data_IF_421109267994
#
_entry.id   IF_421109267994
#
_cell.length_a   1.000
_cell.length_b   1.000
_cell.length_c   1.000
_cell.angle_alpha   90.00
_cell.angle_beta   90.00
_cell.angle_gamma   90.00
#
_symmetry.space_group_name_H-M   'P 1'
#
loop_
_entity.id
_entity.type
_entity.pdbx_description
1 polymer ?
#
# COMPACT_ATOMS: atom_id res chain seq x y z
N UNK A 1 -3.84 -12.74 4.64
CA UNK A 1 -3.35 -11.40 4.40
C UNK A 1 -1.73 -12.41 4.67
N UNK A 2 -1.02 -12.71 3.77
CA UNK A 2 0.23 -13.05 4.27
C UNK A 2 1.55 -12.25 3.95
N UNK A 3 1.57 -11.53 5.21
CA UNK A 3 2.40 -11.43 5.39
C UNK A 3 3.39 -11.49 6.98
N UNK A 4 4.86 -11.66 6.77
CA UNK A 4 5.19 -12.27 8.28
C UNK A 4 5.06 -10.94 9.16
N UNK A 5 5.35 -11.53 10.56
CA UNK A 5 5.27 -11.06 11.76
C UNK A 5 6.57 -9.39 11.62
N UNK A 6 7.34 -9.26 10.92
CA UNK A 6 8.35 -8.39 10.77
C UNK A 6 7.66 -7.39 9.50
N UNK A 7 6.98 -8.00 8.70
CA UNK A 7 6.83 -7.60 7.59
C UNK A 7 5.45 -6.07 7.78
N UNK A 8 4.57 -6.89 8.43
CA UNK A 8 3.33 -6.64 9.81
C UNK A 8 3.36 -5.28 10.29
N UNK A 9 4.80 -5.23 11.43
CA UNK A 9 5.44 -4.45 11.83
C UNK A 9 6.06 -3.33 11.29
N UNK A 10 6.42 -3.46 9.99
CA UNK A 10 6.87 -2.78 9.68
C UNK A 10 6.00 -1.57 8.44
N UNK A 11 5.06 -2.03 8.22
CA UNK A 11 3.88 -1.66 7.70
C UNK A 11 2.84 -0.84 8.50
N UNK A 12 2.91 -1.12 9.82
CA UNK A 12 2.03 -0.75 10.89
C UNK A 12 2.80 0.51 11.33
N UNK A 13 4.43 0.66 11.43
CA UNK A 13 5.28 1.70 11.28
C UNK A 13 5.17 2.82 10.37
N UNK A 14 5.23 2.47 8.76
CA UNK A 14 4.95 3.05 8.05
C UNK A 14 4.02 4.26 7.61
N UNK A 15 2.81 3.07 8.37
CA UNK A 15 1.45 4.03 7.86
C UNK A 15 0.92 4.53 8.60
N UNK A 16 1.97 4.59 10.04
CA UNK A 16 1.15 5.19 11.18
C UNK A 16 1.07 6.84 11.13
N UNK A 17 1.52 7.84 10.77
CA UNK A 17 1.25 9.46 10.27
C UNK A 17 0.48 9.71 8.63
N UNK A 18 0.39 8.14 8.16
CA UNK A 18 -0.57 9.00 6.58
C UNK A 18 -1.85 9.18 7.39
N UNK A 19 -2.39 10.51 6.14
CA UNK A 19 -3.71 10.49 6.80
C UNK A 19 -4.08 10.31 5.54
N UNK A 20 -5.05 8.97 5.72
CA UNK A 20 -5.98 8.96 4.46
C UNK A 20 -6.63 7.00 4.77
N UNK A 21 -6.95 6.27 3.98
CA UNK A 21 -7.43 4.92 3.57
C UNK A 21 -6.01 4.45 3.21
N UNK A 22 -6.08 3.49 3.83
CA UNK A 22 -4.91 2.47 3.52
C UNK A 22 -5.58 0.75 3.03
N UNK A 23 -4.88 0.49 1.95
CA UNK A 23 -5.10 -0.94 1.61
C UNK A 23 -4.39 -1.85 1.19
N UNK A 24 -4.56 -3.11 1.41
CA UNK A 24 -3.46 -4.16 0.51
C UNK A 24 -4.10 -4.55 -0.10
N UNK A 25 -3.25 -4.68 -2.00
CA UNK A 25 -3.71 -5.31 -3.40
C UNK A 25 -3.10 -5.85 -3.14
N UNK A 26 -3.40 -6.78 -4.48
CA UNK A 26 -2.56 -7.56 -5.05
C UNK A 26 -2.43 -9.03 -5.13
N UNK A 27 -1.01 -9.25 -4.78
CA UNK A 27 -1.07 -11.01 -4.92
C UNK A 27 -0.84 -11.36 -3.56
N UNK A 28 -0.77 -10.74 -2.37
CA UNK A 28 -0.65 -10.81 -0.61
C UNK A 28 -2.13 -10.56 -0.37
N UNK A 29 -3.06 -10.55 -1.24
CA UNK A 29 -4.56 -10.18 -0.21
C UNK A 29 -4.80 -11.93 -0.78
N UNK A 30 -4.42 -12.69 -1.20
CA UNK A 30 -4.85 -14.30 -1.48
C UNK A 30 -3.83 -15.42 -0.96
N UNK A 31 -4.37 -15.61 0.36
CA UNK A 31 -3.03 -16.84 1.07
C UNK A 31 -2.77 -17.74 0.31
N UNK A 32 -3.44 -18.12 -0.98
CA UNK A 32 -3.76 -18.99 -1.67
C UNK A 32 -2.52 -18.81 -2.99
N UNK A 33 -1.99 -17.92 -2.96
CA UNK A 33 -0.85 -17.36 -4.26
C UNK A 33 0.58 -17.52 -3.84
N UNK A 34 1.50 -18.01 -4.71
CA UNK A 34 3.06 -17.67 -4.24
C UNK A 34 3.39 -16.82 -4.54
N UNK A 35 4.84 -16.26 -3.95
CA UNK A 35 5.28 -15.12 -4.86
C UNK A 35 4.85 -13.46 -4.26
N UNK A 36 6.08 -12.87 -4.29
CA UNK A 36 5.27 -11.35 -4.98
C UNK A 36 5.62 -10.47 -3.94
N UNK A 37 5.72 -9.08 -4.44
CA UNK A 37 5.97 -7.64 -3.65
C UNK A 37 4.86 -7.35 -2.66
N UNK A 38 5.41 -6.28 -1.78
CA UNK A 38 3.49 -6.20 -0.96
C UNK A 38 3.21 -4.90 -1.42
N UNK A 39 1.98 -4.95 -2.33
CA UNK A 39 1.44 -3.55 -2.98
C UNK A 39 0.40 -2.89 -2.15
N UNK A 40 1.05 -1.65 -1.92
CA UNK A 40 -0.26 -0.87 -0.99
C UNK A 40 -0.27 0.45 -1.39
N UNK A 41 -2.05 0.64 -1.33
CA UNK A 41 -3.02 1.72 -1.76
C UNK A 41 -3.00 2.87 -0.90
N UNK A 42 -2.96 4.19 -1.26
CA UNK A 42 -3.14 4.96 -0.20
C UNK A 42 -4.07 5.78 -1.07
N UNK A 43 -5.14 6.05 -0.67
CA UNK A 43 -6.07 7.17 -0.53
C UNK A 43 -6.19 8.26 0.20
N UNK A 44 -4.99 9.42 -0.46
CA UNK A 44 -5.21 10.52 1.05
C UNK A 44 -4.96 12.24 -0.60
N UNK A 45 -5.09 13.08 0.07
CA UNK A 45 -4.96 14.15 -0.96
C UNK A 45 -3.32 14.69 -0.50
N UNK A 46 -2.94 13.93 0.06
CA UNK A 46 -1.44 14.42 0.41
C UNK A 46 -0.98 14.29 -1.17
N UNK A 47 0.69 14.82 -0.88
CA UNK A 47 1.30 14.46 -2.25
C UNK A 47 1.89 13.22 -2.78
N UNK A 48 1.29 12.43 -3.77
CA UNK A 48 1.55 11.18 -3.98
C UNK A 48 2.55 10.94 -3.93
N UNK A 49 3.95 11.52 -4.20
CA UNK A 49 5.24 11.05 -4.67
C UNK A 49 5.99 11.19 -3.36
N UNK A 50 5.86 12.77 -2.27
CA UNK A 50 6.54 12.46 -0.95
C UNK A 50 6.36 11.45 -0.22
N UNK A 51 4.75 11.26 -0.25
CA UNK A 51 3.66 10.06 0.67
C UNK A 51 4.31 8.73 0.43
N UNK A 52 4.07 7.86 -1.01
CA UNK A 52 4.68 6.98 -1.41
C UNK A 52 6.91 6.70 -0.91
N UNK A 53 6.95 7.61 -1.11
CA UNK A 53 8.61 7.74 -0.90
C UNK A 53 8.98 7.37 0.65
N UNK A 54 7.94 8.30 1.33
CA UNK A 54 8.22 8.42 3.00
C UNK A 54 7.97 6.85 3.61
N UNK A 55 6.52 6.26 3.36
CA UNK A 55 6.23 5.02 2.96
C UNK A 55 7.14 3.75 2.73
N UNK A 56 7.26 4.01 1.99
CA UNK A 56 8.57 2.96 1.48
C UNK A 56 10.17 3.14 2.23
N UNK A 57 10.01 3.92 2.38
CA UNK A 57 11.36 4.63 3.25
C UNK A 57 11.12 3.90 4.96
N UNK A 58 10.28 4.40 5.16
CA UNK A 58 9.99 3.87 7.02
C UNK A 58 9.47 2.27 6.96
N UNK A 59 9.46 1.55 5.77
CA UNK A 59 9.04 0.20 5.79
C UNK A 59 10.36 -0.39 5.50
N UNK A 60 11.01 0.11 4.71
CA UNK A 60 12.55 0.00 4.22
C UNK A 60 13.45 -0.15 5.49
N UNK A 61 13.14 0.71 6.74
CA UNK A 61 14.15 1.25 7.91
C UNK A 61 13.67 -0.57 9.03
N UNK A 62 12.41 -0.50 9.00
CA UNK A 62 12.34 -1.69 9.62
C UNK A 62 12.70 -3.33 8.97
N UNK A 63 12.06 -3.94 7.89
CA UNK A 63 12.04 -4.86 7.53
C UNK A 63 13.16 -5.46 6.18
N UNK A 64 13.74 -3.97 6.12
CA UNK A 64 14.94 -4.30 4.85
C UNK A 64 14.57 -4.85 3.81
N UNK A 65 13.12 -4.88 3.67
CA UNK A 65 12.54 -5.04 1.92
C UNK A 65 11.77 -4.31 1.71
N UNK A 66 11.52 -4.14 0.02
CA UNK A 66 10.70 -3.44 -0.53
C UNK A 66 9.33 -3.17 -0.54
N UNK A 67 8.60 -2.15 -0.97
CA UNK A 67 7.08 -2.28 -1.20
C UNK A 67 6.72 -1.29 -2.33
N UNK A 68 5.83 -2.00 -2.86
CA UNK A 68 5.05 -1.04 -3.68
C UNK A 68 3.89 -0.28 -3.32
N UNK A 69 3.87 1.41 -3.28
CA UNK A 69 3.11 2.45 -2.47
C UNK A 69 2.65 3.06 -3.93
N UNK A 70 1.53 2.59 -4.07
CA UNK A 70 0.71 3.63 -4.78
C UNK A 70 -0.39 4.68 -4.14
N UNK A 71 -0.62 6.13 -4.58
CA UNK A 71 -0.96 7.16 -3.62
C UNK A 71 -1.57 7.28 -5.16
N UNK A 72 -3.69 7.17 -4.49
CA UNK A 72 -4.71 7.76 -5.31
C UNK A 72 -5.32 9.46 -4.68
N UNK A 73 -5.62 10.79 -4.66
CA UNK A 73 -6.30 11.58 -4.61
C UNK A 73 -7.85 10.82 -4.87
N UNK A 74 -8.47 10.43 -4.16
CA UNK A 74 -9.93 10.20 -4.37
C UNK A 74 -10.67 11.18 -4.60
N UNK A 75 -10.59 12.35 -4.82
CA UNK A 75 -11.07 13.34 -5.40
C UNK A 75 -10.92 13.88 -6.92
N UNK A 76 -9.86 13.36 -7.10
CA UNK A 76 -8.84 13.82 -8.64
C UNK A 76 -8.66 12.47 -9.11
N UNK A 77 -9.10 11.35 -9.05
CA UNK A 77 -9.15 9.93 -10.05
C UNK A 77 -9.43 10.03 -11.27
N UNK A 78 -8.82 9.46 -12.11
CA UNK A 78 -8.37 9.67 -13.27
C UNK A 78 -9.01 8.39 -14.08
N UNK A 79 -9.47 8.62 -15.29
CA UNK A 79 -10.22 7.10 -15.90
C UNK A 79 -9.41 5.97 -15.52
N UNK A 80 -7.94 5.79 -15.88
CA UNK A 80 -6.97 4.89 -15.96
C UNK A 80 -7.36 4.43 -14.26
N UNK A 81 -7.03 5.18 -13.30
CA UNK A 81 -7.19 5.05 -11.87
C UNK A 81 -8.31 4.26 -11.55
N UNK A 82 -9.66 4.56 -12.24
CA UNK A 82 -10.73 4.17 -11.41
C UNK A 82 -10.95 2.51 -12.09
N UNK A 83 -10.46 2.59 -13.39
CA UNK A 83 -10.32 1.27 -14.01
C UNK A 83 -9.66 -0.30 -13.77
N UNK A 84 -8.48 0.90 -12.70
CA UNK A 84 -7.20 -0.17 -12.18
C UNK A 84 -8.40 -0.34 -10.98
N UNK A 85 -8.65 -0.01 -10.31
CA UNK A 85 -9.50 -0.13 -9.20
C UNK A 85 -10.23 -1.17 -9.25
N UNK A 86 -11.34 -0.90 -10.13
CA UNK A 86 -11.91 -2.56 -10.87
C UNK A 86 -11.26 -3.47 -10.93
N UNK A 87 -10.24 -3.20 -11.28
CA UNK A 87 -9.53 -4.85 -11.68
C UNK A 87 -8.53 -5.31 -10.87
N UNK A 88 -8.54 -5.04 -9.60
CA UNK A 88 -7.62 -5.44 -8.16
C UNK A 88 -8.26 -5.69 -7.40
N UNK A 89 -8.10 -6.98 -6.27
CA UNK A 89 -8.59 -7.40 -5.08
C UNK A 89 -8.33 -6.32 -4.06
N UNK A 90 -8.50 -5.31 -3.36
CA UNK A 90 -8.09 -5.22 -2.01
C UNK A 90 -8.72 -5.14 -0.78
N UNK A 91 -8.16 -5.08 0.07
CA UNK A 91 -8.51 -5.60 1.47
C UNK A 91 -7.96 -3.70 2.50
N UNK A 92 -8.86 -3.58 3.23
CA UNK A 92 -8.75 -2.33 4.22
C UNK A 92 -7.55 -2.51 5.25
N UNK A 93 -6.42 -1.54 5.38
CA UNK A 93 -5.97 -2.10 6.61
C UNK A 93 -5.85 -0.69 7.68
N UNK A 94 -6.11 0.10 7.29
CA UNK A 94 -6.20 1.71 7.86
C UNK A 94 -7.28 2.75 7.29
#
# INVERSE_FOLDING_TARGET
>A
MRLSPKQKKALEKAIESVNGEIFLFGSRVDDQKKGGDIDILIFSEEDPYRLSLDVSVNFFKVCEEKIDVIVMNPKKLTAAQKAFLESIEMVKIK
#
